data_IF_677168875668
#
_entry.id   IF_677168875668
#
_cell.length_a   1.000
_cell.length_b   1.000
_cell.length_c   1.000
_cell.angle_alpha   90.00
_cell.angle_beta   90.00
_cell.angle_gamma   90.00
#
_symmetry.space_group_name_H-M   'P 1'
#
loop_
_entity.id
_entity.type
_entity.pdbx_description
1 polymer ?
#
# COMPACT_ATOMS: atom_id res chain seq x y z
N UNK A 1 1.93 -55.39 -5.15
CA UNK A 1 2.01 -56.01 -6.40
C UNK A 1 0.92 -54.86 -7.12
N UNK A 2 1.00 -54.16 -8.20
CA UNK A 2 2.06 -54.17 -9.29
C UNK A 2 2.18 -53.02 -9.92
N UNK A 3 3.01 -52.66 -10.53
CA UNK A 3 3.58 -51.12 -11.62
C UNK A 3 2.80 -51.19 -12.65
N UNK A 4 2.50 -50.12 -13.28
CA UNK A 4 2.86 -50.03 -14.00
C UNK A 4 3.26 -48.12 -14.96
N UNK A 5 4.62 -48.94 -15.73
CA UNK A 5 4.51 -47.79 -16.68
C UNK A 5 3.69 -47.14 -18.06
N UNK A 6 3.60 -46.23 -17.86
CA UNK A 6 2.99 -45.61 -19.57
C UNK A 6 3.94 -44.47 -20.13
N UNK A 7 5.38 -44.86 -20.94
CA UNK A 7 5.93 -43.67 -21.89
C UNK A 7 5.59 -43.79 -23.30
N UNK A 8 5.39 -42.28 -23.50
CA UNK A 8 5.45 -41.83 -24.53
C UNK A 8 6.23 -40.56 -25.41
N UNK A 9 6.63 -40.79 -25.62
CA UNK A 9 7.37 -40.88 -26.93
C UNK A 9 7.38 -39.14 -27.44
N UNK A 10 8.08 -38.52 -27.29
CA UNK A 10 8.58 -36.93 -28.48
C UNK A 10 8.10 -37.31 -29.89
N UNK A 11 7.45 -36.47 -30.43
CA UNK A 11 7.65 -36.04 -31.80
C UNK A 11 7.63 -34.48 -31.93
N UNK A 12 9.35 -33.79 -32.62
CA UNK A 12 9.41 -32.59 -33.18
C UNK A 12 8.44 -32.54 -33.89
N UNK A 13 7.99 -31.21 -33.84
CA UNK A 13 7.82 -30.24 -35.04
C UNK A 13 7.92 -28.79 -34.90
N UNK A 14 8.53 -28.07 -35.55
CA UNK A 14 8.98 -26.93 -35.42
C UNK A 14 7.88 -25.17 -35.32
N UNK A 15 8.35 -24.56 -35.00
CA UNK A 15 8.02 -23.01 -35.35
C UNK A 15 6.80 -22.15 -34.97
N UNK A 16 7.13 -21.65 -34.30
CA UNK A 16 7.59 -20.32 -33.70
C UNK A 16 7.55 -19.51 -32.43
N UNK A 17 8.23 -18.65 -32.56
CA UNK A 17 8.79 -17.65 -31.14
C UNK A 17 7.04 -16.67 -31.08
N UNK A 18 6.56 -16.76 -29.62
CA UNK A 18 6.19 -15.42 -29.58
C UNK A 18 6.20 -15.12 -27.89
N UNK A 19 7.12 -14.38 -27.59
CA UNK A 19 7.52 -13.93 -26.44
C UNK A 19 5.96 -13.43 -25.38
N UNK A 20 5.65 -13.81 -23.96
CA UNK A 20 4.93 -13.26 -23.54
C UNK A 20 5.05 -11.93 -22.66
N UNK A 21 5.66 -10.61 -23.94
CA UNK A 21 6.29 -9.71 -23.42
C UNK A 21 5.31 -8.54 -24.22
N UNK A 22 4.16 -8.67 -24.50
CA UNK A 22 3.04 -7.27 -24.56
C UNK A 22 1.65 -7.38 -23.90
N UNK A 23 1.63 -7.78 -22.69
CA UNK A 23 0.34 -7.70 -22.25
C UNK A 23 0.48 -6.59 -21.14
N UNK A 24 1.99 -5.72 -20.88
CA UNK A 24 1.70 -4.91 -19.78
C UNK A 24 2.16 -3.35 -20.40
N UNK A 25 2.38 -3.32 -21.81
CA UNK A 25 2.17 -2.14 -22.70
C UNK A 25 0.60 -1.58 -22.95
N UNK A 26 -0.15 -2.40 -22.88
CA UNK A 26 -1.14 -1.32 -23.50
C UNK A 26 -2.14 -0.75 -21.94
N UNK A 27 -2.30 -1.15 -21.10
CA UNK A 27 -2.77 -0.30 -19.96
C UNK A 27 -2.26 0.54 -19.28
N UNK A 28 -0.98 0.97 -19.65
CA UNK A 28 -0.03 1.76 -19.79
C UNK A 28 -0.80 2.95 -20.55
N UNK A 29 -0.56 2.52 -21.68
CA UNK A 29 -0.87 3.27 -23.20
C UNK A 29 -2.58 4.32 -23.27
N UNK A 30 -3.38 3.69 -22.48
CA UNK A 30 -4.92 3.94 -22.16
C UNK A 30 -4.72 5.36 -21.29
N UNK A 31 -3.84 5.09 -20.50
CA UNK A 31 -3.90 6.55 -19.24
C UNK A 31 -3.34 7.81 -19.90
N UNK A 32 -2.24 7.24 -20.81
CA UNK A 32 -1.49 8.60 -21.84
C UNK A 32 -2.67 9.03 -23.19
N UNK A 33 -3.39 8.23 -23.19
CA UNK A 33 -4.27 8.91 -24.40
C UNK A 33 -5.36 9.43 -24.10
N UNK A 34 -5.93 9.65 -22.85
CA UNK A 34 -6.46 10.63 -22.08
C UNK A 34 -6.15 11.90 -21.64
N UNK A 35 -4.74 11.61 -21.48
CA UNK A 35 -4.31 12.95 -20.93
C UNK A 35 -3.68 13.98 -22.30
N UNK A 36 -3.47 13.49 -23.87
CA UNK A 36 -2.96 13.84 -24.98
C UNK A 36 -4.20 14.84 -25.60
N UNK A 37 -5.41 13.91 -25.32
CA UNK A 37 -6.88 14.90 -25.78
C UNK A 37 -7.38 15.98 -24.72
N UNK A 38 -7.36 15.55 -23.49
CA UNK A 38 -7.60 16.93 -22.65
C UNK A 38 -6.34 17.71 -22.50
N UNK A 39 -5.62 18.58 -23.24
CA UNK A 39 -4.51 19.31 -23.75
C UNK A 39 -5.10 20.32 -24.38
N UNK A 40 -6.22 19.78 -25.08
CA UNK A 40 -6.77 20.86 -26.57
C UNK A 40 -7.95 21.23 -25.65
N UNK A 41 -8.17 21.30 -24.32
CA UNK A 41 -9.47 22.01 -23.84
C UNK A 41 -9.24 23.06 -22.47
N UNK A 42 -7.91 22.82 -22.18
CA UNK A 42 -7.46 23.59 -21.15
C UNK A 42 -6.61 25.04 -21.96
N UNK A 43 -6.84 25.57 -23.22
CA UNK A 43 -5.55 26.55 -23.51
C UNK A 43 -6.80 28.06 -23.84
N UNK A 44 -7.66 27.66 -23.28
CA UNK A 44 -8.45 29.02 -22.70
C UNK A 44 -8.59 29.75 -21.85
N UNK A 45 -8.26 29.10 -20.47
CA UNK A 45 -8.61 29.59 -19.42
C UNK A 45 -7.18 29.11 -18.30
N UNK A 46 -6.25 29.18 -18.57
CA UNK A 46 -4.64 29.04 -17.63
C UNK A 46 -4.20 30.56 -18.08
N UNK A 47 -4.17 31.39 -17.05
CA UNK A 47 -3.68 32.03 -16.75
C UNK A 47 -2.92 31.99 -15.27
N UNK A 48 -1.60 31.72 -15.12
CA UNK A 48 -0.96 30.90 -13.62
C UNK A 48 -0.65 29.30 -14.00
N UNK A 49 0.27 29.64 -15.37
CA UNK A 49 0.60 28.24 -15.19
C UNK A 49 2.42 28.72 -14.58
N UNK A 50 2.64 28.54 -13.51
CA UNK A 50 4.13 28.81 -13.23
C UNK A 50 5.24 27.25 -14.12
N UNK A 51 6.18 28.03 -14.73
CA UNK A 51 7.23 26.89 -14.90
C UNK A 51 7.30 26.00 -14.73
N UNK A 52 7.20 25.21 -16.12
CA UNK A 52 7.80 23.64 -16.39
C UNK A 52 8.66 23.05 -15.69
N UNK A 53 9.91 23.84 -15.40
CA UNK A 53 10.96 23.75 -14.41
C UNK A 53 10.63 23.13 -12.89
N UNK A 54 9.48 23.10 -12.65
CA UNK A 54 8.95 23.03 -10.72
C UNK A 54 8.37 21.57 -10.44
N UNK A 55 7.99 20.43 -12.10
CA UNK A 55 6.97 19.27 -12.09
C UNK A 55 8.39 17.91 -10.93
N UNK A 56 9.29 18.49 -10.75
CA UNK A 56 9.99 17.75 -9.93
C UNK A 56 9.56 17.60 -8.08
N UNK A 57 8.99 18.52 -7.84
CA UNK A 57 8.38 19.29 -6.40
C UNK A 57 7.15 19.87 -6.25
N UNK A 58 6.24 19.17 -7.22
CA UNK A 58 5.07 19.54 -6.92
C UNK A 58 4.51 18.25 -5.11
N UNK A 59 3.27 19.64 -4.57
CA UNK A 59 3.15 19.03 -3.61
C UNK A 59 2.36 19.01 -3.58
N UNK A 60 1.62 17.53 -3.22
CA UNK A 60 -0.06 17.05 -2.85
C UNK A 60 -0.79 17.20 -1.28
N UNK A 61 -1.60 17.71 -1.49
CA UNK A 61 -2.42 18.15 -0.55
C UNK A 61 -3.24 16.42 0.13
N UNK A 62 -3.34 15.85 0.90
CA UNK A 62 -4.22 15.53 1.36
C UNK A 62 -4.65 15.57 2.41
N UNK A 63 -6.50 15.30 2.05
CA UNK A 63 -7.33 15.21 3.52
C UNK A 63 -7.31 14.23 4.08
N UNK A 64 -7.52 15.00 5.77
CA UNK A 64 -7.86 13.48 6.99
C UNK A 64 -9.30 12.74 6.91
N UNK A 65 -9.60 12.13 6.56
CA UNK A 65 -10.79 11.82 6.21
C UNK A 65 -11.45 11.28 7.74
N UNK A 66 -10.64 11.29 9.01
CA UNK A 66 -10.72 10.74 10.91
C UNK A 66 -9.45 10.19 10.93
N UNK A 67 -9.44 9.95 12.04
CA UNK A 67 -8.63 9.48 13.28
C UNK A 67 -8.97 7.67 13.89
N UNK A 68 -7.32 6.97 14.35
CA UNK A 68 -7.66 6.12 14.55
C UNK A 68 -7.71 6.33 16.37
N UNK A 69 -8.70 5.84 16.96
CA UNK A 69 -8.63 5.57 18.22
C UNK A 69 -8.31 4.27 19.18
N UNK A 70 -7.31 4.55 20.02
CA UNK A 70 -6.64 2.95 20.51
C UNK A 70 -6.31 3.79 21.53
N UNK A 71 -6.93 2.78 22.85
CA UNK A 71 -5.36 2.57 23.97
C UNK A 71 -3.86 2.11 23.95
N UNK A 72 -4.05 0.83 22.82
CA UNK A 72 -2.78 0.67 22.94
C UNK A 72 -1.15 1.15 22.59
N UNK A 73 -0.21 1.06 23.52
CA UNK A 73 0.58 1.55 22.98
C UNK A 73 1.91 1.62 22.07
N UNK A 74 2.98 2.08 22.03
CA UNK A 74 3.72 1.39 20.87
C UNK A 74 4.03 0.07 20.90
N UNK A 75 4.52 -0.06 22.14
CA UNK A 75 5.15 -1.25 23.06
C UNK A 75 3.89 -2.35 22.45
N UNK A 76 2.30 -2.50 23.05
CA UNK A 76 1.27 -3.33 22.54
C UNK A 76 1.25 -3.75 21.40
N UNK A 77 1.42 -2.41 20.18
CA UNK A 77 1.31 -2.79 18.77
C UNK A 77 2.77 -3.74 18.20
N UNK A 78 3.56 -3.29 18.75
CA UNK A 78 4.89 -4.33 18.43
C UNK A 78 4.61 -6.16 18.75
N UNK A 79 4.33 -6.35 19.86
CA UNK A 79 4.26 -7.37 20.55
C UNK A 79 3.07 -7.87 20.33
N UNK A 80 1.44 -7.32 20.05
CA UNK A 80 0.53 -7.88 20.51
C UNK A 80 -0.88 -7.45 19.09
N UNK A 81 0.16 -6.81 17.82
CA UNK A 81 -0.98 -6.23 17.08
C UNK A 81 -1.92 -6.75 16.34
N UNK A 82 -2.20 -7.63 16.67
CA UNK A 82 -3.27 -8.63 15.91
C UNK A 82 -4.42 -8.76 16.59
N UNK A 83 -4.14 -8.76 18.25
CA UNK A 83 -5.22 -8.55 19.47
C UNK A 83 -5.66 -7.93 19.72
N UNK A 84 -5.01 -6.95 19.17
CA UNK A 84 -5.30 -5.21 19.63
C UNK A 84 -6.21 -4.99 18.41
N UNK A 85 -7.70 -4.63 19.28
CA UNK A 85 -8.98 -3.44 18.89
C UNK A 85 -8.61 -2.20 19.13
N UNK A 86 -9.09 -1.53 17.88
CA UNK A 86 -9.04 -0.08 17.52
C UNK A 86 -9.82 0.56 16.73
N UNK A 87 -10.65 1.18 16.67
CA UNK A 87 -11.72 2.29 16.22
C UNK A 87 -10.93 3.39 15.02
N UNK A 88 -11.33 3.04 13.98
CA UNK A 88 -11.21 4.54 13.36
C UNK A 88 -12.35 5.23 12.80
N UNK A 89 -12.66 6.33 13.63
CA UNK A 89 -13.72 7.43 14.17
C UNK A 89 -13.54 8.19 12.61
N UNK A 90 -14.23 8.29 11.61
CA UNK A 90 -14.34 9.04 10.37
C UNK A 90 -15.07 10.35 10.69
N UNK A 91 -15.12 11.55 9.84
CA UNK A 91 -15.82 12.80 9.89
C UNK A 91 -17.00 11.95 9.48
N UNK A 92 -17.75 13.36 10.37
CA UNK A 92 -19.65 12.81 9.72
C UNK A 92 -19.19 13.13 8.20
N UNK A 93 -19.17 13.63 7.11
CA UNK A 93 -19.20 13.65 6.10
C UNK A 93 -18.84 13.01 5.12
N UNK A 94 -17.79 12.03 5.61
CA UNK A 94 -17.58 10.52 4.86
C UNK A 94 -18.27 9.77 5.69
N UNK A 95 -19.18 9.24 6.49
CA UNK A 95 -20.04 8.50 7.09
C UNK A 95 -20.66 7.71 6.22
N UNK A 96 -21.32 8.33 5.07
CA UNK A 96 -21.96 7.48 3.88
C UNK A 96 -21.30 6.87 2.97
N UNK A 97 -19.83 7.28 3.24
CA UNK A 97 -18.65 6.43 2.25
C UNK A 97 -18.58 5.26 2.70
N UNK A 98 -18.91 4.57 3.83
CA UNK A 98 -18.77 3.45 4.51
C UNK A 98 -20.39 2.62 4.03
N UNK A 99 -21.26 2.73 3.55
CA UNK A 99 -21.71 2.30 3.38
C UNK A 99 -21.49 0.64 2.09
N UNK A 100 -21.95 -0.54 2.96
CA UNK A 100 -21.92 -1.57 2.58
C UNK A 100 -20.18 -2.18 2.74
N UNK A 101 -19.70 -1.72 3.17
CA UNK A 101 -18.36 -1.90 4.02
C UNK A 101 -18.34 -3.25 5.07
N UNK A 102 -19.69 -3.39 5.77
CA UNK A 102 -19.42 -4.52 6.73
C UNK A 102 -19.67 -5.80 5.97
N UNK A 103 -19.80 -5.79 4.67
CA UNK A 103 -19.66 -6.89 3.95
C UNK A 103 -18.21 -7.67 3.33
N UNK A 104 -17.17 -6.83 3.56
CA UNK A 104 -15.74 -7.35 3.72
C UNK A 104 -15.44 -7.65 5.05
N UNK A 105 -14.73 -8.35 4.68
CA UNK A 105 -13.80 -9.14 5.94
C UNK A 105 -12.67 -8.07 6.74
N UNK A 106 -11.86 -7.71 5.37
CA UNK A 106 -10.50 -6.91 5.61
C UNK A 106 -10.69 -5.95 4.95
N UNK A 107 -10.01 -4.87 5.29
CA UNK A 107 -9.72 -3.77 4.56
C UNK A 107 -8.30 -3.08 4.30
N UNK A 108 -7.94 -2.71 3.93
CA UNK A 108 -6.67 -1.83 3.57
C UNK A 108 -7.02 -0.32 4.59
N UNK A 109 -6.22 0.39 5.09
CA UNK A 109 -6.42 1.02 6.26
C UNK A 109 -4.86 2.45 5.58
N UNK A 110 -5.03 3.84 5.25
CA UNK A 110 -3.80 4.28 4.66
C UNK A 110 -4.38 5.20 5.74
N UNK A 111 -2.52 5.39 6.49
CA UNK A 111 -2.97 6.54 7.70
C UNK A 111 -1.37 7.60 7.09
N UNK A 112 -1.44 8.44 8.43
CA UNK A 112 -0.07 9.41 8.07
C UNK A 112 0.57 9.16 9.70
N UNK A 113 1.64 8.66 9.58
CA UNK A 113 2.27 8.29 10.37
C UNK A 113 3.00 10.36 11.16
N UNK A 114 2.30 10.59 11.84
CA UNK A 114 2.12 11.92 12.22
C UNK A 114 3.19 11.98 13.49
N UNK A 115 4.02 11.50 13.89
CA UNK A 115 5.26 11.42 15.15
C UNK A 115 6.49 11.20 14.25
N UNK A 116 6.54 11.10 13.06
CA UNK A 116 7.45 11.09 11.96
C UNK A 116 8.14 12.51 12.10
N UNK A 117 9.15 13.14 12.05
CA UNK A 117 9.93 14.26 12.39
C UNK A 117 10.47 14.21 10.80
N UNK A 118 9.92 15.55 10.17
CA UNK A 118 10.67 16.16 8.73
C UNK A 118 12.37 15.81 8.46
N UNK A 119 13.21 15.65 9.72
CA UNK A 119 14.47 15.25 9.44
C UNK A 119 15.01 14.30 9.78
N UNK A 120 13.51 13.14 10.35
CA UNK A 120 14.19 11.42 9.77
C UNK A 120 13.94 11.40 8.85
N UNK A 121 12.86 11.93 7.40
CA UNK A 121 12.79 11.66 6.61
C UNK A 121 13.72 12.29 4.93
N UNK A 122 14.62 12.31 6.04
CA UNK A 122 15.80 12.66 4.90
C UNK A 122 17.08 11.68 4.17
N UNK A 123 16.74 10.66 4.92
CA UNK A 123 17.79 9.34 4.62
C UNK A 123 17.16 8.24 4.09
N UNK A 124 18.11 8.55 2.91
CA UNK A 124 17.33 7.27 1.83
C UNK A 124 18.26 5.93 1.78
N UNK A 125 18.79 6.10 2.87
CA UNK A 125 19.99 4.54 2.93
C UNK A 125 19.14 4.45 4.54
N UNK A 126 19.70 2.86 4.68
CA UNK A 126 18.93 2.61 6.23
C UNK A 126 19.30 1.28 6.09
N UNK A 127 19.83 0.61 7.64
CA UNK A 127 19.94 -1.04 8.14
C UNK A 127 18.33 -0.97 8.76
N UNK A 128 17.81 -1.92 7.69
CA UNK A 128 16.40 -3.06 8.03
C UNK A 128 16.18 -3.00 9.79
N UNK A 129 15.00 -2.86 10.39
CA UNK A 129 14.88 -2.68 11.53
C UNK A 129 16.39 -1.96 12.71
N UNK A 130 16.88 -0.99 12.00
CA UNK A 130 18.43 -0.40 13.15
C UNK A 130 19.01 -1.73 13.23
N UNK A 131 19.44 -2.84 12.60
CA UNK A 131 19.98 -3.64 12.74
C UNK A 131 21.14 -4.21 11.75
N UNK A 132 22.77 -3.30 12.66
CA UNK A 132 23.73 -2.95 11.70
C UNK A 132 24.54 -4.59 10.92
N UNK A 133 23.68 -5.90 11.58
CA UNK A 133 24.32 -6.96 11.18
C UNK A 133 23.36 -7.07 9.32
N UNK A 134 22.61 -6.80 9.15
CA UNK A 134 21.68 -6.61 7.78
C UNK A 134 22.33 -5.42 6.76
N UNK A 135 21.85 -5.60 6.05
CA UNK A 135 22.88 -4.90 4.59
C UNK A 135 22.13 -3.77 4.67
N UNK A 136 22.90 -2.26 4.60
CA UNK A 136 22.79 -1.44 4.34
C UNK A 136 21.07 -1.07 2.71
N UNK A 137 20.38 -1.29 2.86
CA UNK A 137 19.41 -0.68 1.64
C UNK A 137 18.90 0.64 1.68
N UNK A 138 17.95 0.83 0.23
CA UNK A 138 17.35 1.90 0.58
C UNK A 138 16.15 1.79 0.89
N UNK A 139 15.85 3.12 1.76
CA UNK A 139 14.53 3.07 2.50
C UNK A 139 12.95 2.96 2.08
N UNK A 140 13.17 2.73 0.31
CA UNK A 140 11.87 1.87 -0.21
C UNK A 140 11.88 0.37 -0.57
N UNK A 141 12.74 -0.10 -0.35
CA UNK A 141 13.17 -1.75 0.24
C UNK A 141 12.83 -2.07 1.74
N UNK A 142 12.36 -0.90 2.45
CA UNK A 142 11.66 -1.72 3.79
C UNK A 142 10.03 -0.89 3.99
N UNK A 143 9.81 -1.52 5.39
CA UNK A 143 8.61 -0.43 5.88
C UNK A 143 8.80 0.16 6.89
N UNK A 144 9.96 0.80 6.84
CA UNK A 144 10.35 1.74 7.99
C UNK A 144 9.56 2.60 7.86
N UNK A 145 9.28 3.57 9.18
CA UNK A 145 8.53 4.85 9.47
C UNK A 145 8.90 6.21 8.23
N UNK A 146 9.97 6.21 8.64
CA UNK A 146 10.67 7.28 8.02
C UNK A 146 11.00 7.39 6.92
N UNK A 147 10.22 6.74 5.95
CA UNK A 147 9.89 7.53 3.95
C UNK A 147 9.91 8.68 4.03
N UNK A 148 10.06 9.37 2.77
CA UNK A 148 9.97 11.12 2.44
C UNK A 148 7.89 11.22 2.66
N UNK A 149 7.44 10.45 2.51
CA UNK A 149 6.22 10.64 2.67
C UNK A 149 6.22 9.23 3.69
N UNK A 150 5.63 9.66 4.93
CA UNK A 150 5.73 8.73 6.14
C UNK A 150 4.34 8.32 6.19
N UNK A 151 3.17 7.51 5.41
CA UNK A 151 2.38 7.35 4.91
C UNK A 151 2.45 5.48 5.48
N UNK A 152 1.53 4.98 6.40
CA UNK A 152 1.20 4.05 6.70
C UNK A 152 0.29 3.11 6.28
N UNK A 153 0.57 1.88 5.94
CA UNK A 153 -0.35 0.71 4.83
C UNK A 153 -0.65 -0.44 5.55
N UNK A 154 -1.71 -0.82 6.17
CA UNK A 154 -1.78 -2.11 7.09
C UNK A 154 -3.13 -2.31 6.76
N UNK A 155 -3.09 -4.25 6.71
CA UNK A 155 -4.73 -5.04 6.29
C UNK A 155 -4.99 -4.97 7.40
N UNK A 156 -6.55 -4.54 7.53
CA UNK A 156 -7.30 -4.80 9.33
C UNK A 156 -8.09 -5.91 8.87
N UNK A 157 -8.09 -6.69 10.08
CA UNK A 157 -9.45 -7.61 10.08
C UNK A 157 -10.93 -6.13 10.43
N UNK A 158 -11.75 -6.49 9.88
CA UNK A 158 -13.11 -5.73 9.88
C UNK A 158 -13.67 -6.21 11.32
N UNK A 159 -14.26 -5.71 12.10
CA UNK A 159 -15.05 -6.63 13.05
C UNK A 159 -16.31 -5.78 13.15
N UNK A 160 -16.33 -5.24 12.98
CA UNK A 160 -18.15 -4.40 12.99
C UNK A 160 -17.71 -2.74 12.61
N UNK A 161 -18.78 -2.18 12.21
CA UNK A 161 -19.07 -1.08 12.18
C UNK A 161 -20.57 -0.31 12.99
N UNK A 162 -20.53 0.93 13.14
CA UNK A 162 -21.54 1.71 14.04
C UNK A 162 -21.54 3.07 13.58
N UNK A 163 -22.54 3.56 12.52
CA UNK A 163 -22.41 4.92 12.32
C UNK A 163 -21.12 5.48 11.64
N UNK A 164 -20.27 6.20 11.72
CA UNK A 164 -19.12 6.41 11.21
C UNK A 164 -17.88 5.83 11.91
N UNK A 165 -17.91 5.07 12.41
CA UNK A 165 -17.10 4.22 13.66
C UNK A 165 -16.78 2.64 12.40
N UNK A 166 -15.52 2.24 12.73
CA UNK A 166 -15.16 0.88 12.12
C UNK A 166 -14.36 0.33 13.30
N UNK A 167 -14.95 -0.51 13.78
CA UNK A 167 -14.36 -1.23 14.98
C UNK A 167 -12.76 -2.58 14.00
N UNK A 168 -12.01 -2.54 14.16
CA UNK A 168 -10.83 -3.47 13.66
C UNK A 168 -9.81 -3.69 14.34
N UNK A 169 -9.25 -5.25 13.71
CA UNK A 169 -7.84 -5.59 14.51
C UNK A 169 -6.57 -5.29 13.30
N UNK A 170 -5.47 -5.64 14.19
CA UNK A 170 -4.64 -5.54 13.30
C UNK A 170 -4.06 -4.02 12.91
N UNK A 171 -4.69 -3.25 13.14
CA UNK A 171 -4.57 -1.54 12.80
C UNK A 171 -2.66 -1.54 13.82
N UNK A 172 -1.68 -1.04 12.68
CA UNK A 172 -0.50 -0.73 12.97
C UNK A 172 -0.69 0.92 13.57
N UNK A 173 -0.96 1.54 14.19
CA UNK A 173 -0.75 2.91 14.12
C UNK A 173 -1.66 3.43 15.93
N UNK A 174 -0.99 4.65 16.57
CA UNK A 174 -1.43 5.07 17.21
C UNK A 174 -2.56 5.69 17.43
N UNK A 175 -3.09 6.06 18.51
CA UNK A 175 -4.21 6.97 18.84
C UNK A 175 -3.65 8.71 18.54
N UNK A 176 -4.99 8.63 17.85
CA UNK A 176 -5.05 10.17 17.05
C UNK A 176 -4.36 10.24 16.03
N UNK A 177 -3.92 8.95 15.29
CA UNK A 177 -3.05 8.89 14.20
C UNK A 177 -4.51 9.34 12.62
N UNK A 178 -4.25 10.27 12.31
CA UNK A 178 -5.15 10.82 10.69
C UNK A 178 -4.83 9.50 10.24
N UNK A 179 -6.06 9.21 9.37
CA UNK A 179 -6.46 8.59 8.62
C UNK A 179 -6.87 9.03 7.40
N UNK A 180 -5.80 8.42 6.00
CA UNK A 180 -6.06 8.93 4.95
C UNK A 180 -6.94 8.83 3.84
N UNK A 181 -7.04 7.22 4.00
CA UNK A 181 -8.08 6.51 2.77
C UNK A 181 -8.42 5.06 3.48
N UNK A 182 -8.98 4.26 3.48
CA UNK A 182 -9.73 2.90 3.38
C UNK A 182 -10.24 2.30 2.00
N UNK A 183 -9.67 1.01 1.84
CA UNK A 183 -10.34 0.57 0.65
C UNK A 183 -10.56 -1.07 1.06
N UNK A 184 -11.32 -1.64 0.63
CA UNK A 184 -11.79 -3.20 0.75
C UNK A 184 -10.26 -3.89 0.55
N UNK A 185 -9.80 -5.50 1.27
CA UNK A 185 -8.84 -5.87 0.51
C UNK A 185 -10.13 -7.00 0.18
N UNK A 186 -9.69 -7.98 -1.16
CA UNK A 186 -10.52 -8.97 -1.55
C UNK A 186 -9.79 -10.17 -2.62
N UNK A 187 -9.64 -10.93 -2.73
CA UNK A 187 -8.72 -12.15 -3.67
C UNK A 187 -7.48 -11.54 -4.94
N UNK A 188 -7.99 -10.17 -5.62
CA UNK A 188 -7.00 -9.67 -6.27
C UNK A 188 -6.09 -9.00 -5.49
N UNK A 189 -5.80 -8.81 -4.16
CA UNK A 189 -5.16 -8.60 -3.67
C UNK A 189 -3.88 -9.66 -3.34
N UNK A 190 -4.29 -10.57 -3.00
CA UNK A 190 -3.68 -11.75 -3.02
C UNK A 190 -2.47 -11.86 -4.17
N UNK A 191 -1.11 -11.92 -3.65
CA UNK A 191 0.01 -12.16 -4.53
C UNK A 191 0.31 -13.83 -4.16
N UNK A 192 0.36 -14.71 -5.41
CA UNK A 192 0.47 -16.30 -5.22
C UNK A 192 2.20 -16.67 -5.30
N UNK A 193 2.92 -15.34 -5.76
CA UNK A 193 4.11 -16.06 -5.43
C UNK A 193 4.98 -14.74 -5.22
N UNK A 194 5.28 -14.83 -3.72
CA UNK A 194 6.29 -13.81 -3.25
C UNK A 194 7.63 -14.10 -3.14
N UNK A 195 8.48 -12.93 -3.82
CA UNK A 195 10.04 -13.40 -3.09
C UNK A 195 10.51 -12.22 -2.58
N UNK A 196 10.82 -12.62 -1.69
CA UNK A 196 11.29 -11.27 -0.58
C UNK A 196 13.44 -11.83 -0.77
N UNK A 197 14.31 -10.56 -0.39
CA UNK A 197 15.73 -10.95 -0.15
C UNK A 197 15.79 -11.98 1.48
N UNK A 198 16.98 -12.19 1.17
CA UNK A 198 18.14 -13.13 2.43
C UNK A 198 18.03 -12.48 3.46
N UNK A 199 18.50 -11.30 3.45
CA UNK A 199 18.09 -10.14 4.75
C UNK A 199 17.11 -10.50 5.34
N UNK A 200 15.95 -9.99 4.41
CA UNK A 200 14.13 -9.94 5.32
C UNK A 200 13.95 -11.33 6.12
N UNK A 201 14.26 -12.53 5.55
CA UNK A 201 14.22 -13.90 6.15
C UNK A 201 14.66 -13.72 7.41
N UNK A 202 15.98 -13.10 7.27
CA UNK A 202 17.43 -13.28 8.74
C UNK A 202 16.52 -12.11 9.90
N UNK A 203 15.78 -11.12 9.11
CA UNK A 203 15.34 -10.42 9.92
C UNK A 203 13.99 -10.80 10.94
N UNK A 204 13.47 -11.62 10.46
CA UNK A 204 12.33 -12.49 11.12
C UNK A 204 12.73 -13.17 12.21
N UNK A 205 13.68 -13.91 12.34
CA UNK A 205 14.72 -13.96 13.68
C UNK A 205 15.37 -13.07 14.98
#
# INVERSE_FOLDING_TARGET
MLFDRVRLSIHQSANLRTTPHDAFSDKVLYGLRDYASKRSYLHSNLTCIGDIEDMGRSRIALETIGYVRTKATEKDLRTHRGEILSEIVLNEEYANGLKGIEEYSHLFVLFWLHKVGKSERRDLLTHPKHREDLPEVGIFSTRQRNHPNPIGLTVVELVGRASNVLRVKNLDALDGTPVLDIKPYNQRDIAERIRVPDWWIRSQS
#
